data_IF_288075288288
#
_entry.id   IF_288075288288
#
_cell.length_a   1.000
_cell.length_b   1.000
_cell.length_c   1.000
_cell.angle_alpha   90.00
_cell.angle_beta   90.00
_cell.angle_gamma   90.00
#
_symmetry.space_group_name_H-M   'P 1'
#
loop_
_entity.id
_entity.type
_entity.pdbx_description
1 polymer ?
#
# COMPACT_ATOMS: atom_id res chain seq x y z
N UNK A 1 -1.19 14.65 8.70
CA UNK A 1 -0.01 14.50 8.76
C UNK A 1 0.80 14.95 7.50
N UNK A 2 1.95 15.48 7.91
CA UNK A 2 3.06 16.63 6.74
C UNK A 2 3.39 15.30 6.16
N UNK A 3 4.49 15.73 4.63
CA UNK A 3 4.62 14.80 3.85
C UNK A 3 5.62 13.39 4.73
N UNK A 4 6.71 14.32 5.81
CA UNK A 4 7.72 13.44 5.99
C UNK A 4 7.39 12.46 7.13
N UNK A 5 5.75 12.60 7.90
CA UNK A 5 5.43 12.10 8.56
C UNK A 5 4.79 10.70 7.77
N UNK A 6 4.33 11.08 6.64
CA UNK A 6 3.58 9.82 5.33
C UNK A 6 4.73 9.31 4.97
N UNK A 7 5.97 9.72 4.65
CA UNK A 7 7.04 8.96 4.34
C UNK A 7 7.43 8.01 5.20
N UNK A 8 7.38 8.57 6.21
CA UNK A 8 8.46 7.32 7.64
C UNK A 8 7.20 6.61 7.89
N UNK A 9 5.40 7.07 7.46
CA UNK A 9 4.53 5.47 7.69
C UNK A 9 4.96 4.22 6.51
N UNK A 10 5.13 4.80 5.55
CA UNK A 10 5.38 3.88 4.40
C UNK A 10 6.97 2.82 4.44
N UNK A 11 8.13 3.92 5.43
CA UNK A 11 8.87 2.84 4.99
C UNK A 11 8.45 2.41 6.65
N UNK A 12 8.24 2.13 7.51
CA UNK A 12 7.43 1.36 8.71
C UNK A 12 6.66 0.35 8.32
N UNK A 13 5.72 0.70 6.63
CA UNK A 13 5.44 -0.29 6.37
C UNK A 13 5.69 -1.55 5.57
N UNK A 14 7.35 -0.94 5.08
CA UNK A 14 7.87 -1.86 4.49
C UNK A 14 8.51 -3.21 5.46
N UNK A 15 8.82 -3.01 6.72
CA UNK A 15 9.42 -3.45 7.59
C UNK A 15 8.42 -4.83 8.02
N UNK A 16 6.82 -4.74 7.68
CA UNK A 16 6.05 -5.68 8.11
C UNK A 16 5.61 -6.25 6.72
N UNK A 17 6.24 -6.41 5.59
CA UNK A 17 5.85 -6.87 4.55
C UNK A 17 7.24 -8.21 4.22
N UNK A 18 7.39 -9.21 5.17
CA UNK A 18 7.94 -10.07 5.32
C UNK A 18 7.26 -11.70 5.51
N UNK A 19 8.02 -12.63 5.03
CA UNK A 19 8.06 -13.56 4.79
C UNK A 19 7.45 -14.16 6.71
N UNK A 20 8.40 -14.26 7.67
CA UNK A 20 8.30 -14.52 8.87
C UNK A 20 7.23 -13.26 9.63
N UNK A 21 6.28 -12.70 8.98
CA UNK A 21 4.82 -12.68 9.52
C UNK A 21 4.12 -13.48 9.29
N UNK A 22 3.61 -13.89 9.85
CA UNK A 22 2.68 -14.77 9.94
C UNK A 22 1.26 -14.47 9.58
N UNK A 23 0.40 -13.57 10.15
CA UNK A 23 -0.43 -12.81 9.20
C UNK A 23 -0.47 -12.73 7.69
N UNK A 24 0.70 -11.53 7.34
CA UNK A 24 0.91 -11.49 5.77
C UNK A 24 1.12 -12.79 4.61
N UNK A 25 2.02 -13.53 5.75
CA UNK A 25 1.85 -14.88 4.95
C UNK A 25 0.37 -16.05 4.99
N UNK A 26 -0.40 -16.02 5.96
CA UNK A 26 -1.94 -16.36 6.05
C UNK A 26 -2.48 -15.80 4.95
N UNK A 27 -2.61 -14.36 5.01
CA UNK A 27 -3.38 -13.42 3.69
C UNK A 27 -2.61 -13.81 2.43
N UNK A 28 -1.48 -14.07 2.25
CA UNK A 28 -0.77 -14.68 0.73
C UNK A 28 -1.92 -16.51 0.39
N UNK A 29 -2.18 -17.23 1.33
CA UNK A 29 -2.09 -18.35 0.89
C UNK A 29 -3.84 -18.55 0.88
N UNK A 30 -4.59 -17.48 1.80
CA UNK A 30 -5.72 -17.22 1.94
C UNK A 30 -6.00 -16.50 -0.05
N UNK A 31 -5.44 -15.86 -0.48
CA UNK A 31 -5.78 -15.26 -1.73
C UNK A 31 -5.45 -16.09 -2.79
N UNK A 32 -4.47 -16.68 -2.74
CA UNK A 32 -4.23 -18.12 -4.03
C UNK A 32 -5.38 -18.90 -3.64
N UNK A 33 -6.30 -19.06 -3.10
CA UNK A 33 -7.50 -19.67 -2.82
C UNK A 33 -8.73 -19.14 -3.06
N UNK A 34 -8.83 -17.93 -3.14
CA UNK A 34 -9.85 -17.14 -3.34
C UNK A 34 -9.47 -16.45 -4.89
N UNK A 35 -8.45 -16.31 -5.16
CA UNK A 35 -7.98 -15.71 -6.65
C UNK A 35 -6.96 -16.54 -7.18
N UNK A 36 -6.91 -17.60 -7.98
CA UNK A 36 -6.42 -18.45 -8.51
C UNK A 36 -4.68 -17.60 -9.52
N UNK A 37 -5.07 -16.22 -9.93
CA UNK A 37 -4.49 -15.32 -10.12
C UNK A 37 -3.18 -14.97 -9.56
N UNK A 38 -3.65 -14.89 -8.02
CA UNK A 38 -2.93 -14.54 -6.97
C UNK A 38 -2.07 -15.95 -6.17
N UNK A 39 -0.88 -16.69 -7.41
CA UNK A 39 0.13 -17.57 -6.75
C UNK A 39 0.44 -16.87 -5.66
N UNK A 40 0.84 -17.72 -4.61
CA UNK A 40 1.98 -17.17 -3.20
C UNK A 40 3.25 -17.02 -4.36
N UNK A 41 3.67 -16.96 -5.25
CA UNK A 41 4.87 -16.60 -6.09
C UNK A 41 4.42 -15.37 -6.48
N UNK A 42 3.39 -15.05 -7.18
CA UNK A 42 3.11 -13.75 -8.00
C UNK A 42 3.37 -12.30 -6.79
N UNK A 43 2.36 -13.14 -5.35
CA UNK A 43 2.01 -12.27 -4.20
C UNK A 43 3.31 -12.17 -3.53
N UNK A 44 4.31 -13.00 -3.51
CA UNK A 44 5.37 -12.58 -3.05
C UNK A 44 6.32 -11.50 -3.35
N UNK A 45 6.47 -12.00 -5.21
CA UNK A 45 6.93 -11.32 -5.58
C UNK A 45 6.61 -9.51 -6.00
N UNK A 46 5.35 -9.54 -5.70
CA UNK A 46 4.58 -8.34 -5.96
C UNK A 46 4.74 -7.53 -4.65
N UNK A 47 4.62 -7.97 -3.50
CA UNK A 47 5.56 -7.63 -2.17
C UNK A 47 6.65 -7.37 -1.92
N UNK A 48 7.73 -8.26 -2.68
CA UNK A 48 8.61 -7.82 -2.46
C UNK A 48 8.99 -6.79 -3.53
N UNK A 49 8.38 -6.61 -4.67
CA UNK A 49 8.72 -5.34 -5.42
C UNK A 49 8.22 -3.59 -4.66
N UNK A 50 7.02 -4.01 -3.92
CA UNK A 50 6.59 -3.12 -3.45
C UNK A 50 7.35 -2.80 -2.37
N UNK A 51 8.04 -3.84 -1.31
CA UNK A 51 8.55 -3.14 -0.61
C UNK A 51 10.21 -2.85 -1.03
N UNK A 52 10.93 -3.17 -2.12
CA UNK A 52 12.32 -2.83 -2.42
C UNK A 52 12.66 -1.64 -3.10
N UNK A 53 11.12 -1.79 -4.43
CA UNK A 53 11.04 -0.29 -5.36
C UNK A 53 10.52 0.25 -4.85
N UNK A 54 9.34 0.69 -4.10
CA UNK A 54 8.47 1.59 -3.25
C UNK A 54 8.88 1.99 -1.93
N UNK A 55 8.55 1.55 -1.35
CA UNK A 55 8.65 1.99 0.24
C UNK A 55 10.32 1.86 0.95
N UNK A 56 11.30 1.85 -0.13
CA UNK A 56 12.37 2.11 0.52
C UNK A 56 12.33 3.65 0.85
N UNK A 57 13.34 4.12 2.04
CA UNK A 57 13.61 5.48 2.83
C UNK A 57 14.26 6.44 1.32
N UNK A 58 15.13 5.99 0.87
CA UNK A 58 15.82 6.72 -0.64
C UNK A 58 14.98 7.10 -1.67
N UNK A 59 14.49 6.03 -2.34
CA UNK A 59 13.69 5.72 -2.94
C UNK A 59 11.99 6.73 -3.18
N UNK A 60 11.42 6.89 -1.71
CA UNK A 60 10.48 7.80 -1.99
C UNK A 60 10.59 9.32 -1.45
N UNK A 61 12.26 9.41 -0.73
CA UNK A 61 12.81 10.84 -1.22
C UNK A 61 13.26 11.13 -2.16
N UNK A 62 13.69 10.94 -3.27
CA UNK A 62 13.81 10.93 -4.30
C UNK A 62 12.75 11.26 -5.27
N UNK A 63 11.77 10.40 -5.31
CA UNK A 63 10.78 10.69 -6.39
C UNK A 63 9.64 11.94 -5.34
N UNK A 64 9.70 11.93 -4.27
CA UNK A 64 8.68 12.62 -3.60
C UNK A 64 9.17 14.36 -3.89
N UNK A 65 11.19 14.29 -3.61
CA UNK A 65 11.67 15.30 -4.21
C UNK A 65 11.59 16.08 -5.76
N UNK A 66 10.98 15.28 -6.34
CA UNK A 66 10.92 15.84 -7.94
C UNK A 66 8.99 16.79 -8.01
N UNK A 67 8.30 16.73 -6.93
CA UNK A 67 7.47 17.70 -6.85
C UNK A 67 7.41 18.14 -5.91
N UNK A 68 6.53 19.41 -6.45
CA UNK A 68 6.05 20.45 -4.47
C UNK A 68 5.05 19.72 -4.12
N UNK A 69 5.03 18.48 -3.48
CA UNK A 69 4.03 18.44 -2.55
C UNK A 69 4.20 19.24 -1.25
N UNK A 70 3.03 20.25 -1.33
CA UNK A 70 3.15 20.83 0.20
C UNK A 70 1.82 20.10 0.96
N UNK A 71 2.13 20.27 2.21
CA UNK A 71 1.23 20.13 3.39
C UNK A 71 0.00 20.71 2.97
N UNK A 72 -1.25 19.84 3.07
CA UNK A 72 -2.47 20.36 2.51
C UNK A 72 -3.67 20.77 3.61
N UNK A 73 -4.01 22.14 3.24
CA UNK A 73 -5.25 22.93 3.92
C UNK A 73 -6.42 22.03 3.18
N UNK A 74 -5.95 21.72 1.92
CA UNK A 74 -7.47 21.72 1.21
C UNK A 74 -7.51 19.96 0.96
N UNK A 75 -7.96 19.44 1.67
CA UNK A 75 -8.09 17.84 1.71
C UNK A 75 -9.00 17.67 0.95
N UNK A 76 -9.33 16.85 -0.12
CA UNK A 76 -10.19 16.40 -1.34
C UNK A 76 -10.51 14.79 -1.02
N UNK A 77 -11.26 14.13 -1.71
CA UNK A 77 -12.07 13.00 -1.76
C UNK A 77 -11.44 12.32 -3.20
N UNK A 78 -10.97 11.78 -2.65
CA UNK A 78 -10.29 10.70 -4.57
C UNK A 78 -10.89 9.72 -4.12
N UNK A 79 -11.75 9.16 -5.32
CA UNK A 79 -12.25 7.91 -5.44
C UNK A 79 -11.42 6.91 -6.14
N UNK A 80 -11.04 5.07 -5.57
CA UNK A 80 -10.50 4.45 -6.50
C UNK A 80 -10.89 3.48 -6.82
N UNK A 81 -11.10 2.97 -8.14
CA UNK A 81 -11.84 1.46 -8.35
C UNK A 81 -10.36 0.82 -8.53
N UNK A 82 -9.77 -0.21 -7.90
CA UNK A 82 -8.77 -1.00 -8.07
C UNK A 82 -9.00 -2.25 -8.41
N UNK A 83 -8.24 -2.57 -9.69
CA UNK A 83 -8.53 -3.89 -10.55
C UNK A 83 -8.09 -5.37 -9.34
N UNK A 84 -8.05 -6.33 -9.71
CA UNK A 84 -8.08 -7.02 -8.76
C UNK A 84 -7.24 -8.53 -9.56
N UNK A 85 -6.82 -8.63 -11.08
CA UNK A 85 -5.95 -9.40 -11.79
C UNK A 85 -4.85 -9.41 -11.79
N UNK A 86 -4.22 -8.80 -11.09
CA UNK A 86 -2.75 -9.38 -10.17
C UNK A 86 -2.54 -8.70 -9.11
N UNK A 87 -1.76 -9.42 -7.83
CA UNK A 87 -1.77 -8.92 -6.64
C UNK A 87 -1.16 -7.62 -6.38
N UNK A 88 -1.85 -6.96 -5.64
CA UNK A 88 -1.43 -5.59 -5.10
C UNK A 88 -1.86 -4.58 -6.58
N UNK A 89 -2.05 -4.52 -7.76
CA UNK A 89 -1.71 -3.89 -8.75
C UNK A 89 -2.34 -2.59 -8.68
N UNK A 90 -3.43 -2.04 -7.42
CA UNK A 90 -3.64 -0.43 -7.10
C UNK A 90 -3.20 -0.10 -6.15
N UNK A 91 -1.86 -1.18 -5.83
CA UNK A 91 -0.74 -0.13 -4.65
C UNK A 91 -0.80 1.14 -4.74
N UNK A 92 -0.28 1.41 -6.23
CA UNK A 92 0.55 2.42 -6.53
C UNK A 92 -0.39 3.67 -6.48
N UNK A 93 -1.45 3.44 -6.79
CA UNK A 93 -2.26 4.44 -6.84
C UNK A 93 -2.78 4.86 -5.16
N UNK A 94 -3.13 3.90 -4.25
CA UNK A 94 -3.38 4.17 -3.11
C UNK A 94 -1.86 4.82 -2.95
N UNK A 95 -0.81 4.53 -2.85
CA UNK A 95 0.36 5.06 -2.16
C UNK A 95 0.52 6.56 -2.76
N UNK A 96 0.05 6.89 -4.04
CA UNK A 96 0.06 8.29 -4.52
C UNK A 96 -0.65 9.04 -3.95
N UNK A 97 -2.33 8.66 -3.52
CA UNK A 97 -3.32 9.87 -3.28
C UNK A 97 -2.62 9.89 -1.81
N UNK A 98 -2.31 8.39 -0.83
CA UNK A 98 -2.00 8.87 0.32
C UNK A 98 -0.46 9.52 0.67
N UNK A 99 0.38 10.09 -0.25
CA UNK A 99 1.79 10.61 0.04
C UNK A 99 1.34 12.54 -0.55
N UNK A 100 0.05 12.12 -1.29
CA UNK A 100 -0.40 13.60 -1.69
C UNK A 100 -1.20 14.82 -0.47
N UNK A 101 -1.31 13.22 0.39
CA UNK A 101 -2.55 13.89 1.11
C UNK A 101 -3.76 14.09 1.28
N UNK A 102 -4.49 13.40 0.53
CA UNK A 102 -5.94 13.62 -0.05
C UNK A 102 -6.26 12.25 1.01
N UNK A 103 -8.13 12.41 1.04
CA UNK A 103 -8.87 11.31 1.73
C UNK A 103 -9.12 10.26 0.95
N UNK A 104 -8.51 9.54 0.43
CA UNK A 104 -8.52 8.07 -0.42
C UNK A 104 -10.00 7.42 -0.33
N UNK A 105 -11.05 7.55 -1.11
CA UNK A 105 -12.57 6.50 -1.30
C UNK A 105 -11.90 5.29 -2.37
N UNK A 106 -11.88 3.64 -1.50
CA UNK A 106 -11.25 3.14 -2.38
C UNK A 106 -12.58 1.31 -2.53
N UNK A 107 -12.91 1.52 -3.50
CA UNK A 107 -13.46 0.53 -4.14
C UNK A 107 -12.58 -0.66 -4.52
N UNK A 108 -12.24 -1.40 -3.23
CA UNK A 108 -11.33 -2.82 -4.12
C UNK A 108 -12.61 -3.81 -4.95
N UNK A 109 -11.84 -4.62 -5.59
CA UNK A 109 -12.13 -5.95 -6.85
C UNK A 109 -12.36 -6.42 -5.13
N UNK A 110 -13.65 -7.32 -5.32
CA UNK A 110 -13.68 -8.54 -4.78
C UNK A 110 -12.88 -9.53 -4.97
N UNK A 111 -11.75 -9.64 -5.63
CA UNK A 111 -10.36 -10.11 -6.07
C UNK A 111 -9.71 -10.57 -5.38
N UNK A 112 -9.40 -8.97 -4.83
CA UNK A 112 -8.07 -8.61 -3.85
C UNK A 112 -8.95 -8.42 -2.23
N UNK A 113 -9.53 -9.49 -1.78
CA UNK A 113 -9.66 -9.38 -0.41
C UNK A 113 -8.99 -9.49 0.58
N UNK A 114 -7.82 -9.87 0.73
CA UNK A 114 -6.86 -9.98 1.81
C UNK A 114 -5.38 -9.30 1.51
N UNK A 115 -5.28 -9.00 0.64
CA UNK A 115 -3.76 -8.65 0.29
C UNK A 115 -3.63 -6.81 0.40
N UNK A 116 -4.78 -6.02 -0.62
CA UNK A 116 -4.55 -4.98 -0.09
C UNK A 116 -5.23 -4.30 0.86
N UNK A 117 -6.58 -5.02 1.38
CA UNK A 117 -6.88 -5.07 3.12
C UNK A 117 -5.75 -4.99 3.82
N UNK A 118 -4.76 -6.11 4.02
CA UNK A 118 -3.71 -5.97 4.95
C UNK A 118 -2.90 -5.02 5.10
N UNK A 119 -2.54 -4.57 3.77
CA UNK A 119 -1.42 -3.09 3.41
C UNK A 119 -2.12 -1.90 4.46
N UNK A 120 -3.05 -1.60 4.39
CA UNK A 120 -4.27 -0.31 4.83
C UNK A 120 -4.39 -0.81 5.61
N UNK A 121 -5.27 -1.65 6.59
CA UNK A 121 -4.90 -2.26 7.94
C UNK A 121 -3.44 -2.03 8.79
N UNK A 122 -2.44 -2.59 7.83
CA UNK A 122 -0.71 -2.42 8.50
C UNK A 122 -0.75 -0.84 9.18
N UNK A 123 -1.17 0.14 7.30
CA UNK A 123 -0.69 1.53 7.60
C UNK A 123 -1.43 2.03 8.64
N UNK A 124 -2.95 1.61 8.74
CA UNK A 124 -3.81 2.05 9.82
C UNK A 124 -3.06 2.26 11.43
N UNK A 125 -2.63 1.22 11.61
CA UNK A 125 -1.98 0.64 12.43
C UNK A 125 -0.73 1.28 12.94
N UNK A 126 0.28 1.89 12.09
CA UNK A 126 1.20 2.59 12.18
C UNK A 126 0.70 4.19 12.68
N UNK A 127 -0.30 4.41 11.76
CA UNK A 127 -0.12 5.73 12.26
C UNK A 127 -1.93 6.21 11.96
N UNK A 128 -2.93 5.87 13.47
CA UNK A 128 -4.60 6.39 13.29
C UNK A 128 -4.79 7.57 12.56
N UNK A 129 -3.97 8.70 11.65
CA UNK A 129 -4.12 9.73 10.93
C UNK A 129 -4.52 9.24 9.91
N UNK A 130 -3.85 8.00 9.34
CA UNK A 130 -4.06 7.62 7.80
C UNK A 130 -5.54 7.19 7.22
N UNK A 131 -6.49 6.99 8.43
CA UNK A 131 -7.90 6.42 7.98
C UNK A 131 -8.62 7.78 7.54
#
# INVERSE_FOLDING_TARGET
>A
MNLKDRIKALVELSKVLNKDNEELTANVLQSKLYNQWFTEENSWKSIEAIKTQFLDESILNDWTSKYQIKDRSDIKKVGLVLAGNIPLVGWHDIMCCFVVGHKTLIKLSDKDKFLTPFFIKQLEAIDSRTS
#
